data_IF_911401039783
#
_entry.id   IF_911401039783
#
_cell.length_a   1.000
_cell.length_b   1.000
_cell.length_c   1.000
_cell.angle_alpha   90.00
_cell.angle_beta   90.00
_cell.angle_gamma   90.00
#
_symmetry.space_group_name_H-M   'P 1'
#
loop_
_entity.id
_entity.type
_entity.pdbx_description
1 polymer ?
#
# COMPACT_ATOMS: atom_id res chain seq x y z
N UNK A 1 -3.23 -6.50 16.45
CA UNK A 1 -3.41 -5.69 15.59
C UNK A 1 -4.73 -5.45 15.45
N UNK A 2 -4.98 -4.40 15.51
CA UNK A 2 -6.60 -3.84 15.10
C UNK A 2 -7.20 -4.60 13.87
N UNK A 3 -8.59 -4.62 14.06
CA UNK A 3 -9.43 -4.76 13.34
C UNK A 3 -9.07 -3.98 11.13
N UNK A 4 -8.95 -3.22 11.99
CA UNK A 4 -8.39 -2.07 10.83
C UNK A 4 -7.58 -2.09 10.23
N UNK A 5 -6.20 -2.35 10.79
CA UNK A 5 -4.97 -2.99 10.36
C UNK A 5 -5.17 -4.06 9.55
N UNK A 6 -5.89 -5.04 10.24
CA UNK A 6 -6.25 -6.52 9.26
C UNK A 6 -6.69 -6.05 7.55
N UNK A 7 -7.66 -5.44 8.08
CA UNK A 7 -8.42 -5.12 6.85
C UNK A 7 -8.00 -4.53 5.80
N UNK A 8 -6.70 -3.40 6.45
CA UNK A 8 -5.78 -2.81 5.50
C UNK A 8 -5.32 -4.06 4.57
N UNK A 9 -4.53 -4.86 5.24
CA UNK A 9 -3.54 -5.82 4.90
C UNK A 9 -4.15 -6.53 3.93
N UNK A 10 -5.56 -6.56 4.09
CA UNK A 10 -6.75 -7.56 3.03
C UNK A 10 -6.40 -6.69 1.98
N UNK A 11 -7.09 -5.75 1.88
CA UNK A 11 -7.39 -4.42 0.69
C UNK A 11 -5.75 -4.73 0.25
N UNK A 12 -4.65 -4.09 0.37
CA UNK A 12 -3.52 -4.08 0.17
C UNK A 12 -2.86 -5.10 -0.63
N UNK A 13 -3.13 -6.72 -0.01
CA UNK A 13 -2.75 -7.91 -1.11
C UNK A 13 -3.80 -8.26 -1.77
N UNK A 14 -4.43 -7.90 -1.74
CA UNK A 14 -5.73 -7.74 -3.23
C UNK A 14 -5.23 -7.27 -4.17
N UNK A 15 -4.97 -5.66 -4.04
CA UNK A 15 -4.39 -5.08 -4.98
C UNK A 15 -3.43 -4.74 -5.92
N UNK A 16 -2.34 -5.89 -4.65
CA UNK A 16 -0.84 -6.41 -5.52
C UNK A 16 -1.61 -7.27 -6.32
N UNK A 17 -1.83 -8.13 -5.76
CA UNK A 17 -2.13 -9.37 -6.91
C UNK A 17 -3.14 -8.90 -8.05
N UNK A 18 -4.00 -8.01 -8.01
CA UNK A 18 -4.89 -7.12 -8.85
C UNK A 18 -4.02 -6.99 -9.81
N UNK A 19 -2.67 -6.11 -9.39
CA UNK A 19 -1.88 -5.31 -10.23
C UNK A 19 -0.69 -5.90 -10.63
N UNK A 20 -0.68 -7.10 -10.45
CA UNK A 20 0.34 -7.68 -10.50
C UNK A 20 2.21 -6.88 -10.13
N UNK A 21 1.88 -6.68 -8.96
CA UNK A 21 2.77 -5.85 -8.32
C UNK A 21 3.53 -6.66 -7.66
N UNK A 22 4.84 -6.64 -7.54
CA UNK A 22 5.91 -8.09 -5.74
C UNK A 22 5.16 -7.21 -4.46
N UNK A 23 5.21 -8.54 -3.89
CA UNK A 23 5.00 -8.20 -2.22
C UNK A 23 6.03 -7.25 -1.59
N UNK A 24 6.01 -6.25 -1.36
CA UNK A 24 6.96 -5.21 -0.72
C UNK A 24 6.04 -4.39 -0.23
N UNK A 25 6.99 -3.64 1.15
CA UNK A 25 6.22 -2.54 1.35
C UNK A 25 5.94 -1.50 0.88
N UNK A 26 4.64 -1.01 1.03
CA UNK A 26 4.00 -0.13 -0.02
C UNK A 26 5.30 1.44 -0.03
N UNK A 27 5.55 1.64 0.75
CA UNK A 27 7.19 2.64 0.74
C UNK A 27 7.73 2.03 -0.37
N UNK A 28 8.58 0.70 -0.44
CA UNK A 28 9.35 0.14 -1.12
C UNK A 28 8.97 0.19 -2.83
N UNK A 29 7.29 -0.25 -2.88
CA UNK A 29 6.96 -0.10 -4.19
C UNK A 29 6.81 1.26 -4.44
N UNK A 30 6.70 2.23 -3.63
CA UNK A 30 5.80 3.77 -3.99
C UNK A 30 7.65 4.62 -4.31
N UNK A 31 8.83 4.17 -3.35
CA UNK A 31 9.87 4.82 -3.45
C UNK A 31 11.13 4.13 -4.21
N UNK A 32 10.96 2.64 -4.62
CA UNK A 32 11.84 2.16 -4.63
C UNK A 32 11.92 2.16 -6.18
N UNK A 33 12.88 1.62 -6.89
CA UNK A 33 13.93 1.65 -8.14
C UNK A 33 13.00 1.48 -9.20
N UNK A 34 11.91 0.74 -9.25
CA UNK A 34 10.36 0.35 -9.88
C UNK A 34 9.56 1.41 -10.16
N UNK A 35 9.36 2.44 -9.13
CA UNK A 35 8.65 3.46 -8.87
C UNK A 35 8.13 4.15 -9.97
N UNK A 36 9.23 4.58 -10.95
CA UNK A 36 8.79 5.48 -12.42
C UNK A 36 8.44 4.38 -13.04
N UNK A 37 7.69 2.87 -12.95
CA UNK A 37 6.72 1.99 -14.02
C UNK A 37 5.33 1.81 -13.68
N UNK A 38 5.31 2.77 -12.43
CA UNK A 38 3.46 2.74 -12.24
C UNK A 38 2.92 3.71 -12.32
N UNK A 39 1.77 3.53 -12.54
CA UNK A 39 0.64 4.36 -13.61
C UNK A 39 0.46 5.41 -12.11
N UNK A 40 -0.05 6.64 -12.38
CA UNK A 40 -0.38 7.88 -12.00
C UNK A 40 -1.48 7.49 -10.94
N UNK A 41 -2.57 6.59 -11.08
CA UNK A 41 -3.26 5.89 -10.22
C UNK A 41 -3.04 4.89 -9.45
N UNK A 42 -1.49 3.93 -9.66
CA UNK A 42 -1.04 3.31 -8.86
C UNK A 42 -0.06 3.88 -7.51
N UNK A 43 0.16 5.30 -8.11
CA UNK A 43 1.30 5.90 -6.83
C UNK A 43 -0.01 6.50 -6.41
N UNK A 44 -1.33 7.18 -6.67
CA UNK A 44 -1.51 8.01 -6.02
C UNK A 44 -2.56 7.02 -4.86
N UNK A 45 -3.13 5.94 -5.20
CA UNK A 45 -3.63 4.79 -4.03
C UNK A 45 -2.07 4.25 -3.55
N UNK A 46 -1.03 3.91 -3.54
CA UNK A 46 -0.03 3.98 -2.61
C UNK A 46 0.06 5.20 -1.84
N UNK A 47 0.09 5.85 -2.15
CA UNK A 47 0.36 6.99 -1.18
C UNK A 47 -0.69 7.13 -0.36
N UNK A 48 -2.34 7.26 -0.66
CA UNK A 48 -3.48 7.13 -0.16
C UNK A 48 -3.19 6.04 1.28
N UNK A 49 -3.10 4.86 0.60
CA UNK A 49 -2.52 3.49 1.62
C UNK A 49 -1.75 4.25 2.70
N UNK A 50 -0.32 4.64 2.50
CA UNK A 50 0.62 4.90 3.21
C UNK A 50 0.00 5.83 4.50
N UNK A 51 -0.57 6.86 3.99
CA UNK A 51 -1.06 7.67 4.62
C UNK A 51 -2.41 7.17 5.84
N UNK A 52 -2.94 6.43 5.43
CA UNK A 52 -4.25 5.79 6.21
C UNK A 52 -3.72 4.73 7.58
N UNK A 53 -2.52 3.88 6.18
CA UNK A 53 -1.80 3.00 7.40
C UNK A 53 -1.13 3.70 8.57
N UNK A 54 -0.05 4.81 8.63
CA UNK A 54 -0.05 5.71 9.42
C UNK A 54 -0.71 6.28 10.72
N UNK A 55 -1.94 6.71 10.23
CA UNK A 55 -3.09 7.28 10.66
C UNK A 55 -3.31 6.20 11.64
N UNK A 56 -3.92 4.85 11.65
CA UNK A 56 -4.44 3.83 12.28
C UNK A 56 -3.54 2.97 12.91
N UNK A 57 -2.13 3.40 12.55
CA UNK A 57 -1.20 2.58 13.19
C UNK A 57 -0.96 3.32 14.41
N UNK A 58 -1.07 4.74 14.49
CA UNK A 58 -0.78 5.60 15.39
C UNK A 58 -1.75 5.24 16.91
N UNK A 59 -3.14 4.78 16.20
CA UNK A 59 -4.01 4.80 17.11
C UNK A 59 -4.35 3.09 17.58
N UNK A 60 -3.44 2.09 17.19
CA UNK A 60 -3.39 1.06 17.69
C UNK A 60 -2.16 0.65 18.66
#
# INVERSE_FOLDING_TARGET
MSREMLFLCDVYDAWLIKNKLPHRSACDILYGENACKLTPNQAYWLESFIATWDVISEHC
#
